data_IF_564256764591
#
_entry.id   IF_564256764591
#
_cell.length_a   1.000
_cell.length_b   1.000
_cell.length_c   1.000
_cell.angle_alpha   90.00
_cell.angle_beta   90.00
_cell.angle_gamma   90.00
#
_symmetry.space_group_name_H-M   'P 1'
#
loop_
_entity.id
_entity.type
_entity.pdbx_description
1 polymer ?
#
# COMPACT_ATOMS: atom_id res chain seq x y z
N UNK A 1 -20.87 -5.72 1.32
CA UNK A 1 -20.01 -6.39 2.73
C UNK A 1 -21.47 -6.23 3.77
N UNK A 2 -22.33 -7.47 2.92
CA UNK A 2 -23.66 -8.11 3.82
C UNK A 2 -22.86 -8.74 4.63
N UNK A 3 -23.41 -8.74 6.02
CA UNK A 3 -23.47 -10.05 6.17
C UNK A 3 -22.29 -10.24 7.84
N UNK A 4 -22.94 -10.52 8.57
CA UNK A 4 -22.95 -10.93 10.17
C UNK A 4 -21.51 -11.07 10.97
N UNK A 5 -21.41 -10.64 12.36
CA UNK A 5 -20.24 -11.35 13.39
C UNK A 5 -19.19 -11.63 12.88
N UNK A 6 -18.42 -10.96 12.09
CA UNK A 6 -17.15 -11.64 11.67
C UNK A 6 -16.15 -10.68 12.30
N UNK A 7 -15.90 -10.45 13.91
CA UNK A 7 -14.57 -9.78 14.33
C UNK A 7 -13.67 -9.13 13.47
N UNK A 8 -13.11 -8.10 14.32
CA UNK A 8 -12.02 -8.12 13.02
C UNK A 8 -11.30 -7.43 13.83
N UNK A 9 -9.91 -8.11 13.89
CA UNK A 9 -8.84 -7.99 14.31
C UNK A 9 -7.76 -6.62 13.79
N UNK A 10 -7.47 -5.66 14.54
CA UNK A 10 -6.92 -4.79 13.80
C UNK A 10 -5.54 -4.37 15.12
N UNK A 11 -4.38 -4.53 14.20
CA UNK A 11 -2.75 -4.70 14.70
C UNK A 11 -2.60 -2.95 14.33
N UNK A 12 -2.42 -2.17 15.46
CA UNK A 12 -1.28 -1.03 15.12
C UNK A 12 0.32 -1.38 15.00
N UNK A 13 0.68 -0.51 14.26
CA UNK A 13 1.98 -0.16 13.76
C UNK A 13 2.65 0.27 14.61
N UNK A 14 3.93 -0.16 15.93
CA UNK A 14 4.40 0.19 16.66
C UNK A 14 4.58 1.78 16.55
N UNK A 15 5.43 2.10 15.38
CA UNK A 15 5.60 3.70 15.33
C UNK A 15 3.99 4.17 14.81
N UNK A 16 3.18 3.71 14.75
CA UNK A 16 2.28 4.35 14.40
C UNK A 16 1.38 5.09 15.93
N UNK A 17 0.97 3.66 16.92
CA UNK A 17 0.85 3.63 18.01
C UNK A 17 1.81 4.63 18.60
N UNK A 18 3.07 4.83 18.28
CA UNK A 18 3.76 5.95 19.15
C UNK A 18 3.87 7.36 18.63
N UNK A 19 3.26 7.30 17.47
CA UNK A 19 3.39 9.11 17.07
C UNK A 19 1.62 9.41 16.91
N UNK A 20 1.09 8.76 16.95
CA UNK A 20 -0.68 9.11 16.67
C UNK A 20 -1.73 8.58 16.99
N UNK A 21 -1.62 7.00 17.82
CA UNK A 21 -2.73 6.53 18.19
C UNK A 21 -2.98 5.28 17.14
N UNK A 22 -4.42 4.82 17.52
CA UNK A 22 -5.09 3.89 16.38
C UNK A 22 -6.65 4.57 16.53
N UNK A 23 -7.02 5.39 17.15
CA UNK A 23 -8.34 5.75 17.04
C UNK A 23 -8.98 6.64 15.84
N UNK A 24 -8.12 6.78 15.20
CA UNK A 24 -8.69 7.69 13.36
C UNK A 24 -8.94 5.94 12.43
N UNK A 25 -8.29 4.59 12.38
CA UNK A 25 -8.63 3.60 12.45
C UNK A 25 -9.66 2.87 12.25
N UNK A 26 -9.88 3.10 14.17
CA UNK A 26 -11.02 2.38 14.81
C UNK A 26 -12.31 3.33 14.49
N UNK A 27 -12.20 4.66 14.44
CA UNK A 27 -13.18 5.91 13.94
C UNK A 27 -13.70 5.09 12.78
N UNK A 28 -12.62 5.58 11.84
CA UNK A 28 -13.04 4.96 10.42
C UNK A 28 -13.78 3.79 9.92
N UNK A 29 -13.62 2.35 10.57
CA UNK A 29 -13.70 1.00 10.84
C UNK A 29 -15.62 1.13 11.61
N UNK A 30 -15.10 1.72 12.53
CA UNK A 30 -17.05 1.67 12.80
C UNK A 30 -17.95 2.54 12.60
N UNK A 31 -17.42 3.58 11.34
CA UNK A 31 -18.56 4.55 10.92
C UNK A 31 -18.57 3.22 9.42
N UNK A 32 -17.68 2.59 9.14
CA UNK A 32 -18.18 1.57 7.77
C UNK A 32 -19.46 0.74 9.09
N UNK A 33 -19.40 0.39 10.02
CA UNK A 33 -20.17 -0.93 10.32
C UNK A 33 -19.36 -2.08 11.06
N UNK A 34 -18.27 -1.61 10.95
CA UNK A 34 -17.30 -3.01 11.17
C UNK A 34 -17.00 -2.80 12.33
N UNK A 35 -17.09 -3.92 13.53
CA UNK A 35 -17.20 -4.19 14.57
C UNK A 35 -15.33 -5.01 14.80
N UNK A 36 -14.61 -3.87 15.11
CA UNK A 36 -12.84 -3.57 15.36
C UNK A 36 -12.97 -3.74 16.77
N UNK A 37 -11.31 -5.22 16.87
CA UNK A 37 -11.17 -5.32 18.02
C UNK A 37 -9.81 -5.22 18.00
N UNK A 38 -8.93 -4.08 18.99
CA UNK A 38 -8.05 -3.85 18.57
C UNK A 38 -6.72 -4.65 19.22
N UNK A 39 -5.91 -5.19 18.79
CA UNK A 39 -5.08 -6.13 19.73
C UNK A 39 -3.86 -5.68 20.10
N UNK A 40 -3.93 -5.02 21.55
CA UNK A 40 -2.70 -4.50 22.28
C UNK A 40 -1.67 -5.11 22.32
N UNK A 41 -0.60 -4.44 22.27
CA UNK A 41 0.89 -5.23 22.34
C UNK A 41 2.10 -4.34 22.01
N UNK A 42 3.19 -4.95 21.66
CA UNK A 42 4.39 -4.09 21.43
C UNK A 42 4.85 -4.08 19.99
N UNK A 43 5.65 -4.35 19.36
CA UNK A 43 6.51 -4.51 18.41
C UNK A 43 6.01 -6.08 17.88
N UNK A 44 5.95 -6.32 16.17
CA UNK A 44 5.85 -7.58 15.86
C UNK A 44 6.91 -8.59 15.61
N UNK A 45 8.06 -7.40 15.98
CA UNK A 45 9.18 -8.37 16.27
C UNK A 45 10.42 -8.11 14.90
N UNK A 46 9.83 -7.13 14.02
CA UNK A 46 10.60 -7.34 12.66
C UNK A 46 10.93 -5.77 12.66
N UNK A 47 10.89 -4.75 12.76
CA UNK A 47 11.14 -3.64 13.13
C UNK A 47 11.86 -3.11 11.90
N UNK A 48 11.34 -3.06 10.40
CA UNK A 48 12.13 -2.77 9.24
C UNK A 48 12.43 -4.08 8.96
N UNK A 49 13.87 -4.37 8.46
CA UNK A 49 14.46 -5.49 8.39
C UNK A 49 15.21 -6.75 9.46
N UNK A 50 15.18 -5.45 10.39
CA UNK A 50 15.93 -6.38 11.88
C UNK A 50 15.79 -7.74 12.14
N UNK A 51 14.35 -8.12 11.87
CA UNK A 51 14.29 -9.43 12.34
C UNK A 51 14.94 -10.73 10.77
N UNK A 52 14.84 -10.44 9.87
CA UNK A 52 15.63 -11.17 9.00
C UNK A 52 17.20 -10.95 8.84
N UNK A 53 17.83 -10.46 10.07
CA UNK A 53 19.46 -9.85 10.30
C UNK A 53 19.76 -11.53 11.00
N UNK A 54 20.83 -11.96 10.94
CA UNK A 54 21.46 -13.25 11.62
C UNK A 54 21.52 -13.08 12.98
N UNK A 55 20.62 -14.29 13.00
CA UNK A 55 20.63 -14.52 14.69
C UNK A 55 19.89 -13.65 15.77
N UNK A 56 18.90 -12.95 14.68
CA UNK A 56 17.71 -12.16 15.41
C UNK A 56 15.97 -12.88 14.78
N UNK A 57 16.33 -13.64 13.97
CA UNK A 57 15.41 -14.54 13.84
C UNK A 57 13.95 -14.66 15.23
N UNK A 58 14.83 -15.76 15.87
CA UNK A 58 14.01 -16.19 17.56
C UNK A 58 13.97 -15.32 18.17
N UNK A 59 14.31 -14.13 18.25
CA UNK A 59 13.95 -12.87 19.29
C UNK A 59 12.72 -11.84 18.04
N UNK A 60 13.03 -11.82 17.08
CA UNK A 60 11.70 -11.68 16.14
C UNK A 60 10.55 -12.13 16.58
N UNK A 61 10.42 -13.56 16.53
CA UNK A 61 9.48 -14.71 16.99
C UNK A 61 9.00 -14.06 18.08
N UNK A 62 9.92 -14.14 19.19
CA UNK A 62 9.51 -14.07 20.47
C UNK A 62 8.58 -12.54 20.39
N UNK A 63 9.08 -11.94 20.25
CA UNK A 63 8.14 -10.29 20.28
C UNK A 63 6.95 -10.25 19.66
N UNK A 64 6.58 -11.23 18.28
CA UNK A 64 5.62 -11.77 17.97
C UNK A 64 4.50 -12.41 18.59
N UNK A 65 4.92 -13.35 19.11
CA UNK A 65 4.49 -14.55 19.98
C UNK A 65 3.81 -13.48 21.49
N UNK A 66 4.33 -12.33 21.86
CA UNK A 66 4.07 -11.68 22.92
C UNK A 66 2.31 -11.31 22.62
N UNK A 67 1.74 -11.42 21.46
CA UNK A 67 0.46 -10.44 21.38
C UNK A 67 0.06 -10.61 19.99
N UNK A 68 0.59 -10.46 19.19
CA UNK A 68 0.39 -10.42 17.51
C UNK A 68 -0.30 -11.58 17.09
N UNK A 69 0.72 -12.78 17.14
CA UNK A 69 0.46 -14.04 16.84
C UNK A 69 -0.64 -15.00 17.16
N UNK A 70 -0.06 -15.13 18.57
CA UNK A 70 -1.21 -15.81 19.37
C UNK A 70 -2.93 -14.98 18.62
N UNK A 71 -3.10 -13.72 18.93
CA UNK A 71 -4.53 -12.73 18.56
C UNK A 71 -4.45 -13.37 17.17
N UNK A 72 -3.78 -13.73 16.34
CA UNK A 72 -3.57 -13.92 14.76
C UNK A 72 -4.59 -15.18 14.67
N UNK A 73 -3.53 -16.52 15.44
CA UNK A 73 -4.38 -17.99 15.19
C UNK A 73 -5.10 -18.12 16.01
N UNK A 74 -5.75 -17.76 17.17
CA UNK A 74 -6.93 -17.69 18.31
C UNK A 74 -8.33 -16.75 17.55
N UNK A 75 -7.82 -16.19 16.11
CA UNK A 75 -9.41 -15.24 15.32
C UNK A 75 -9.82 -16.88 14.90
N UNK A 76 -11.16 -16.30 14.50
CA UNK A 76 -12.25 -17.65 13.38
C UNK A 76 -11.28 -17.08 12.16
N UNK A 77 -11.33 -18.07 11.39
CA UNK A 77 -11.33 -18.10 10.31
C UNK A 77 -11.67 -17.73 9.21
N UNK A 78 -12.86 -16.75 9.66
CA UNK A 78 -13.63 -15.94 8.92
C UNK A 78 -13.36 -14.36 9.19
N UNK A 79 -12.41 -14.04 10.27
CA UNK A 79 -11.87 -12.49 11.23
C UNK A 79 -11.44 -12.12 10.06
N UNK A 80 -11.42 -10.73 9.88
CA UNK A 80 -10.62 -10.25 8.77
C UNK A 80 -9.61 -9.75 9.60
N UNK A 81 -8.52 -9.82 9.44
CA UNK A 81 -6.96 -9.11 10.46
C UNK A 81 -6.92 -7.79 9.36
N UNK A 82 -6.53 -6.72 10.18
CA UNK A 82 -5.89 -5.51 9.45
C UNK A 82 -4.71 -5.07 9.87
N UNK A 83 -3.53 -4.61 9.16
CA UNK A 83 -2.20 -4.82 9.67
C UNK A 83 -2.04 -3.43 8.35
N UNK A 84 -1.37 -2.25 9.60
CA UNK A 84 -0.89 -1.24 8.32
C UNK A 84 0.47 -1.27 7.85
N UNK A 85 1.28 -1.74 9.14
CA UNK A 85 2.85 -1.82 8.86
C UNK A 85 3.15 -3.12 7.52
N UNK A 86 4.02 -2.81 6.69
CA UNK A 86 4.66 -3.91 6.08
C UNK A 86 5.33 -4.93 6.67
N UNK A 87 6.02 -4.46 7.81
CA UNK A 87 6.74 -5.73 8.71
C UNK A 87 5.60 -6.44 9.45
N UNK A 88 4.71 -6.11 9.83
CA UNK A 88 3.88 -6.40 10.45
C UNK A 88 3.04 -7.53 10.11
N UNK A 89 2.84 -7.18 8.66
CA UNK A 89 1.86 -8.05 7.41
C UNK A 89 3.10 -9.45 7.27
N UNK A 90 4.35 -8.95 7.37
CA UNK A 90 4.88 -10.15 6.81
C UNK A 90 5.54 -11.10 8.01
N UNK A 91 5.38 -10.28 9.03
CA UNK A 91 5.50 -11.40 10.06
C UNK A 91 4.72 -12.44 10.23
N UNK A 92 3.29 -11.61 9.90
CA UNK A 92 1.90 -12.56 10.08
C UNK A 92 1.93 -14.01 8.65
N UNK A 93 2.35 -13.45 8.05
CA UNK A 93 2.50 -14.04 6.59
C UNK A 93 3.42 -15.29 6.74
N UNK A 94 4.30 -14.69 7.17
CA UNK A 94 5.75 -15.96 7.45
C UNK A 94 6.23 -16.78 8.47
N UNK A 95 5.73 -16.29 9.81
CA UNK A 95 5.43 -17.20 10.91
C UNK A 95 4.45 -18.27 11.17
N UNK A 96 3.87 -18.35 9.85
CA UNK A 96 2.95 -19.99 9.94
C UNK A 96 1.91 -20.06 10.50
N UNK A 97 1.07 -18.60 10.25
CA UNK A 97 -0.15 -18.45 11.25
C UNK A 97 -1.56 -18.82 10.42
N UNK A 98 -1.15 -19.23 8.72
CA UNK A 98 -1.41 -19.55 7.69
C UNK A 98 -3.13 -18.13 7.51
N UNK A 99 -2.75 -16.72 8.24
CA UNK A 99 -3.23 -15.67 7.70
C UNK A 99 -2.54 -14.67 6.87
N UNK A 100 -3.21 -14.02 6.64
CA UNK A 100 -3.05 -12.61 5.79
C UNK A 100 -3.48 -11.46 6.52
N UNK A 101 -2.74 -10.58 6.27
CA UNK A 101 -3.44 -9.27 6.72
C UNK A 101 -3.24 -8.30 6.03
N UNK A 102 -4.45 -7.82 5.11
CA UNK A 102 -4.28 -6.71 4.12
C UNK A 102 -4.08 -5.12 5.16
N UNK A 103 -3.31 -4.49 4.31
CA UNK A 103 -3.70 -3.03 5.10
C UNK A 103 -4.87 -2.03 5.12
N UNK A 104 -5.37 -1.32 5.83
CA UNK A 104 -6.38 -0.66 5.92
C UNK A 104 -6.73 -0.24 4.42
N UNK A 105 -6.08 0.70 4.18
CA UNK A 105 -6.27 0.92 2.02
C UNK A 105 -6.67 0.17 1.65
N UNK A 106 -6.51 -1.41 1.49
CA UNK A 106 -7.13 -2.41 0.55
C UNK A 106 -8.32 -2.66 1.10
N UNK A 107 -8.73 -3.01 2.63
CA UNK A 107 -9.59 -2.85 3.05
C UNK A 107 -10.76 -1.65 2.25
N UNK A 108 -10.96 -0.88 3.08
CA UNK A 108 -11.71 0.47 2.02
C UNK A 108 -11.47 0.07 0.31
N UNK A 109 -10.60 -0.14 -0.17
CA UNK A 109 -10.30 -0.22 -1.65
C UNK A 109 -11.62 -0.99 -2.11
N UNK A 110 -11.59 -2.53 -1.42
CA UNK A 110 -12.09 -3.63 -1.29
C UNK A 110 -13.88 -3.43 -1.16
N UNK A 111 -14.39 -2.40 0.04
CA UNK A 111 -15.35 -1.88 0.58
C UNK A 111 -15.96 -1.13 -0.54
N UNK A 112 -15.53 -0.02 -1.29
CA UNK A 112 -15.26 0.82 -2.21
C UNK A 112 -15.81 0.21 -3.35
N UNK A 113 -15.16 -0.98 -4.10
CA UNK A 113 -15.55 -1.85 -5.18
C UNK A 113 -16.91 -2.23 -5.30
N UNK A 114 -17.44 -2.86 -4.02
CA UNK A 114 -18.38 -3.14 -3.59
C UNK A 114 -19.78 -2.10 -3.40
N UNK A 115 -19.28 -0.65 -3.39
CA UNK A 115 -20.34 0.27 -3.10
C UNK A 115 -21.23 0.15 -4.13
N UNK A 116 -22.40 0.83 -4.02
CA UNK A 116 -22.71 1.64 -4.78
C UNK A 116 -21.95 2.88 -5.52
N UNK A 117 -21.78 3.05 -6.49
CA UNK A 117 -21.68 3.93 -7.60
C UNK A 117 -21.97 5.81 -6.81
N UNK A 118 -21.45 6.25 -6.37
CA UNK A 118 -21.41 7.70 -5.69
C UNK A 118 -20.78 8.63 -6.64
N UNK A 119 -21.22 9.56 -6.21
CA UNK A 119 -20.48 11.16 -6.85
C UNK A 119 -19.04 10.58 -6.03
N UNK A 120 -17.72 11.28 -7.16
CA UNK A 120 -16.49 10.96 -6.74
C UNK A 120 -16.10 12.25 -7.11
N UNK A 121 -15.68 13.25 -5.98
CA UNK A 121 -15.40 14.71 -6.43
C UNK A 121 -14.13 14.85 -6.27
N UNK A 122 -13.17 13.56 -5.99
CA UNK A 122 -11.46 13.41 -6.43
C UNK A 122 -11.18 13.45 -7.69
N UNK A 123 -12.68 12.74 -8.73
CA UNK A 123 -12.16 12.57 -10.00
C UNK A 123 -12.57 13.65 -10.71
N UNK A 124 -13.59 14.19 -9.68
CA UNK A 124 -13.40 15.18 -10.78
C UNK A 124 -12.73 17.16 -10.19
N UNK A 125 -11.46 16.55 -9.42
CA UNK A 125 -10.54 17.44 -8.90
C UNK A 125 -9.26 16.97 -9.73
N UNK A 126 -9.20 15.86 -10.89
CA UNK A 126 -7.98 15.19 -11.77
C UNK A 126 -8.09 16.08 -12.72
N UNK A 127 -9.27 17.01 -13.30
CA UNK A 127 -9.37 17.25 -14.51
C UNK A 127 -8.73 18.43 -14.94
N UNK A 128 -7.75 19.41 -13.93
CA UNK A 128 -6.42 20.47 -14.69
C UNK A 128 -5.13 19.56 -14.52
N UNK A 129 -4.71 18.57 -14.67
CA UNK A 129 -3.18 18.42 -15.02
C UNK A 129 -2.44 20.15 -15.51
N UNK A 130 -2.23 20.99 -14.93
CA UNK A 130 -1.64 22.33 -15.98
C UNK A 130 -0.80 21.83 -16.85
N UNK A 131 -1.68 22.43 -18.77
CA UNK A 131 -1.01 22.06 -19.44
C UNK A 131 0.07 22.66 -19.51
N UNK A 132 1.69 22.11 -19.91
CA UNK A 132 2.49 22.46 -20.46
C UNK A 132 2.61 24.07 -20.97
N UNK A 133 3.54 25.13 -20.74
CA UNK A 133 3.41 25.99 -21.17
C UNK A 133 4.14 26.03 -22.68
N UNK A 134 3.17 27.25 -23.82
CA UNK A 134 3.56 27.17 -25.09
C UNK A 134 4.49 26.69 -25.77
N UNK A 135 6.02 27.32 -24.61
CA UNK A 135 7.02 27.29 -24.68
C UNK A 135 7.65 25.85 -24.81
N UNK A 136 7.51 25.05 -23.81
CA UNK A 136 8.02 23.65 -23.99
C UNK A 136 7.48 22.71 -24.35
N UNK A 137 5.93 23.18 -25.05
CA UNK A 137 5.34 22.30 -26.63
C UNK A 137 6.67 22.63 -27.71
N UNK A 138 6.72 23.71 -27.91
CA UNK A 138 7.44 24.47 -29.16
C UNK A 138 9.02 23.28 -29.26
N UNK A 139 9.23 24.01 -27.64
CA UNK A 139 10.95 23.60 -28.05
C UNK A 139 11.07 21.59 -28.03
N UNK A 140 10.16 21.15 -27.75
CA UNK A 140 9.80 19.46 -28.07
C UNK A 140 9.78 18.97 -29.15
N UNK A 141 8.64 19.82 -29.99
CA UNK A 141 8.28 19.93 -31.35
C UNK A 141 9.42 19.98 -32.21
N UNK A 142 10.32 21.40 -31.77
CA UNK A 142 11.95 21.59 -32.65
C UNK A 142 12.56 20.24 -32.59
N UNK A 143 12.56 19.83 -31.20
CA UNK A 143 13.91 18.51 -30.41
C UNK A 143 13.36 17.60 -31.74
N UNK A 144 12.07 17.59 -32.03
CA UNK A 144 12.03 16.28 -33.15
C UNK A 144 11.97 16.30 -34.31
N UNK A 145 11.91 17.51 -34.68
CA UNK A 145 11.84 18.14 -36.13
C UNK A 145 13.46 18.10 -36.53
N UNK A 146 14.25 18.54 -35.29
CA UNK A 146 15.63 18.37 -35.57
C UNK A 146 16.35 17.42 -36.01
N UNK A 147 15.88 16.23 -34.71
CA UNK A 147 16.47 14.89 -35.06
C UNK A 147 16.01 14.22 -36.09
N UNK A 148 14.52 14.43 -36.58
CA UNK A 148 14.46 13.98 -38.22
C UNK A 148 15.15 14.52 -39.14
N UNK A 149 15.35 15.71 -39.26
CA UNK A 149 16.05 16.20 -39.86
C UNK A 149 17.80 16.38 -40.36
N UNK A 150 18.18 15.78 -39.06
CA UNK A 150 19.77 15.82 -38.92
C UNK A 150 19.52 14.39 -39.43
N UNK A 151 19.07 13.23 -39.04
CA UNK A 151 18.54 11.64 -39.22
C UNK A 151 18.54 11.67 -41.07
N UNK A 152 18.04 12.27 -41.13
CA UNK A 152 17.40 12.24 -42.48
C UNK A 152 18.75 12.83 -43.80
N UNK A 153 19.31 13.81 -43.12
CA UNK A 153 20.76 14.42 -44.04
C UNK A 153 21.81 13.43 -43.73
N UNK A 154 22.03 12.98 -42.52
CA UNK A 154 22.90 11.72 -42.37
C UNK A 154 23.06 10.78 -43.48
N UNK A 155 21.42 10.09 -43.69
CA UNK A 155 21.42 9.18 -44.46
C UNK A 155 21.47 9.52 -45.86
N UNK A 156 21.05 10.50 -46.53
CA UNK A 156 20.96 11.54 -47.70
C UNK A 156 22.78 11.14 -47.89
N UNK A 157 23.87 12.47 -47.29
CA UNK A 157 25.04 11.89 -47.17
C UNK A 157 25.67 10.83 -47.75
N UNK A 158 25.29 9.63 -46.56
CA UNK A 158 26.07 8.29 -46.59
C UNK A 158 25.12 7.89 -48.39
N UNK A 159 24.35 7.67 -48.62
CA UNK A 159 24.07 7.29 -50.07
C UNK A 159 24.75 8.35 -50.61
N UNK A 160 25.48 9.28 -51.10
CA UNK A 160 26.11 9.96 -51.87
C UNK A 160 27.69 9.92 -52.24
N UNK A 161 27.98 9.51 -50.71
CA UNK A 161 29.74 8.74 -50.61
C UNK A 161 29.76 7.15 -50.90
N UNK A 162 28.62 6.34 -51.37
CA UNK A 162 28.57 5.47 -51.85
C UNK A 162 28.73 5.19 -53.13
N UNK A 163 28.98 5.89 -54.04
CA UNK A 163 29.10 6.14 -55.23
C UNK A 163 30.30 6.68 -56.18
#
# INVERSE_FOLDING_TARGET
MRGGDRGRLLWGHCHHKATGGLEPEHDLLTRMGVDVQEVKGGCCGLAGSWGFEEGKYDISLACGEQALLPAVRDADPGTLIVANGFSCRSQIADAGTGRRAPHLAEVLSLARQEAPAGPRPEHDAKSARPAPPLRRRAARVAAVVAVTLAAGGLLALRKTGDR
#
